data_IF_793334831668
#
_entry.id   IF_793334831668
#
_cell.length_a   1.000
_cell.length_b   1.000
_cell.length_c   1.000
_cell.angle_alpha   90.00
_cell.angle_beta   90.00
_cell.angle_gamma   90.00
#
_symmetry.space_group_name_H-M   'P 1'
#
loop_
_entity.id
_entity.type
_entity.pdbx_description
1 polymer ?
#
# COMPACT_ATOMS: atom_id res chain seq x y z
N UNK A 1 -3.04 14.24 8.49
CA UNK A 1 -3.28 13.51 7.50
C UNK A 1 -2.67 13.90 6.28
N UNK A 2 -1.48 13.25 5.90
CA UNK A 2 -0.68 12.95 5.05
C UNK A 2 -1.40 12.71 3.18
N UNK A 3 -1.74 13.72 2.64
CA UNK A 3 -1.75 13.52 1.50
C UNK A 3 -1.33 12.27 0.23
N UNK A 4 -2.35 11.35 -0.31
CA UNK A 4 -1.55 10.57 -0.91
C UNK A 4 -0.05 10.81 -2.09
N UNK A 5 -0.09 12.15 -2.44
CA UNK A 5 0.94 12.74 -3.19
C UNK A 5 2.14 12.35 -2.04
N UNK A 6 2.02 13.51 -1.14
CA UNK A 6 2.65 13.28 0.10
C UNK A 6 3.72 11.91 0.49
N UNK A 7 2.86 11.25 0.49
CA UNK A 7 3.08 9.61 0.96
C UNK A 7 4.03 9.48 0.09
N UNK A 8 3.45 9.06 -1.44
CA UNK A 8 3.83 8.66 -2.73
C UNK A 8 5.64 9.22 -2.90
N UNK A 9 5.42 11.00 -2.79
CA UNK A 9 6.34 11.33 -2.48
C UNK A 9 7.83 10.83 -2.02
N UNK A 10 7.67 10.72 -0.44
CA UNK A 10 7.99 10.09 0.47
C UNK A 10 8.59 9.01 0.84
N UNK A 11 7.70 8.10 0.00
CA UNK A 11 7.95 6.60 -0.01
C UNK A 11 8.86 6.69 -1.52
N UNK A 12 9.29 7.46 -2.51
CA UNK A 12 9.56 7.69 -3.59
C UNK A 12 8.99 6.19 -4.83
N UNK A 13 7.75 6.33 -4.73
CA UNK A 13 7.16 5.45 -5.43
C UNK A 13 6.59 6.10 -7.17
N UNK A 14 7.00 7.82 -6.69
CA UNK A 14 6.28 8.35 -8.15
C UNK A 14 6.19 7.85 -9.07
N UNK A 15 8.02 7.01 -9.82
CA UNK A 15 7.88 6.58 -11.11
C UNK A 15 7.14 5.42 -11.22
N UNK A 16 6.74 4.80 -10.08
CA UNK A 16 5.79 3.35 -10.59
C UNK A 16 4.25 3.43 -10.66
N UNK A 17 3.79 5.24 -10.27
CA UNK A 17 2.44 5.38 -9.76
C UNK A 17 1.86 6.05 -11.37
N UNK A 18 0.76 5.07 -11.64
CA UNK A 18 0.10 5.41 -12.24
C UNK A 18 -1.31 6.08 -12.27
N UNK A 19 -1.76 7.57 -12.80
CA UNK A 19 -2.89 8.35 -12.59
C UNK A 19 -3.73 7.80 -13.22
N UNK A 20 -5.45 8.37 -12.95
CA UNK A 20 -6.65 8.13 -13.92
C UNK A 20 -6.95 6.78 -13.92
N UNK A 21 -6.30 5.69 -13.02
CA UNK A 21 -7.28 4.54 -12.45
C UNK A 21 -7.48 4.57 -11.54
N UNK A 22 -9.14 3.87 -11.31
CA UNK A 22 -9.91 3.48 -10.03
C UNK A 22 -10.21 2.35 -9.97
N UNK A 23 -10.60 2.08 -8.35
CA UNK A 23 -10.76 0.66 -8.05
C UNK A 23 -12.33 0.16 -8.70
N UNK A 24 -12.31 -0.66 -9.54
CA UNK A 24 -13.34 -1.18 -10.06
C UNK A 24 -13.97 -1.86 -9.23
N UNK A 25 -14.42 -1.76 -8.00
CA UNK A 25 -15.51 -2.33 -7.07
C UNK A 25 -15.59 -0.91 -5.84
N UNK A 26 -16.02 -0.75 -5.15
CA UNK A 26 -16.31 0.04 -4.08
C UNK A 26 -14.95 -0.23 -2.89
N UNK A 27 -14.47 0.68 -2.37
CA UNK A 27 -13.70 0.67 -0.98
C UNK A 27 -14.26 1.01 -0.31
N UNK A 28 -13.71 0.69 1.28
CA UNK A 28 -14.02 0.94 2.39
C UNK A 28 -13.43 2.93 2.32
N UNK A 29 -14.33 3.61 3.08
CA UNK A 29 -13.93 5.19 2.41
C UNK A 29 -12.38 5.41 3.11
N UNK A 30 -12.05 4.86 4.37
CA UNK A 30 -10.89 4.68 4.76
C UNK A 30 -9.65 4.45 4.26
N UNK A 31 -10.13 3.49 3.30
CA UNK A 31 -8.85 3.15 1.96
C UNK A 31 -8.66 3.79 1.03
N UNK A 32 -9.97 4.68 0.68
CA UNK A 32 -10.24 5.52 -0.55
C UNK A 32 -8.36 6.56 -0.34
N UNK A 33 -7.88 7.38 0.33
CA UNK A 33 -7.08 8.03 0.35
C UNK A 33 -5.43 7.40 0.10
N UNK A 34 -5.28 6.04 0.55
CA UNK A 34 -4.28 5.15 0.45
C UNK A 34 -4.30 4.79 -0.86
N UNK A 35 -5.70 4.72 -1.84
CA UNK A 35 -5.58 3.61 -3.75
C UNK A 35 -4.44 4.14 -4.29
N UNK A 36 -3.71 3.69 -4.89
CA UNK A 36 -2.99 3.44 -6.16
C UNK A 36 -2.87 2.72 -7.25
N UNK A 37 -2.86 2.89 -8.32
CA UNK A 37 -2.29 1.84 -9.26
C UNK A 37 -0.75 2.00 -9.54
N UNK A 38 -0.37 1.03 -9.52
CA UNK A 38 1.23 0.68 -9.68
C UNK A 38 1.73 0.13 -11.18
N UNK A 39 2.46 0.34 -11.97
CA UNK A 39 2.63 -0.38 -13.02
C UNK A 39 2.59 -1.71 -13.31
N UNK A 40 3.59 -2.21 -12.11
CA UNK A 40 3.74 -3.90 -12.41
C UNK A 40 2.85 -4.58 -10.96
N UNK A 41 2.01 -3.95 -10.28
CA UNK A 41 1.37 -4.67 -9.40
C UNK A 41 -0.47 -4.22 -9.39
N UNK A 42 -0.55 -3.12 -10.24
CA UNK A 42 -1.80 -3.12 -10.69
C UNK A 42 -2.74 -2.46 -9.32
N UNK A 43 -3.73 -2.46 -9.10
CA UNK A 43 -4.90 -2.22 -8.02
C UNK A 43 -4.56 -2.47 -6.79
N UNK A 44 -3.72 -1.40 -5.96
CA UNK A 44 -2.71 -1.25 -4.87
C UNK A 44 -3.46 -0.43 -3.60
N UNK A 45 -2.70 -0.39 -2.95
CA UNK A 45 -2.97 0.52 -1.60
C UNK A 45 -1.47 0.48 -0.77
N UNK A 46 -1.30 1.84 -0.88
CA UNK A 46 -0.04 2.40 0.02
C UNK A 46 -0.49 2.19 1.82
N UNK A 47 0.42 1.34 1.83
CA UNK A 47 0.87 0.87 3.21
C UNK A 47 1.63 0.63 4.05
N UNK A 48 2.02 1.07 5.16
CA UNK A 48 2.91 0.74 5.92
C UNK A 48 3.56 -0.61 6.33
N UNK A 49 4.38 -1.20 6.03
CA UNK A 49 4.52 -2.84 6.40
C UNK A 49 4.77 -2.61 8.06
N UNK A 50 3.69 -3.08 8.56
CA UNK A 50 4.12 -2.74 10.18
C UNK A 50 5.34 -4.01 11.09
N UNK A 51 5.26 -5.62 10.07
CA UNK A 51 5.90 -5.98 10.89
C UNK A 51 7.80 -6.11 10.10
N UNK A 52 7.96 -4.94 9.54
CA UNK A 52 8.79 -4.45 8.76
C UNK A 52 9.42 -3.28 9.72
N UNK A 53 8.12 -2.42 10.04
CA UNK A 53 8.80 -1.20 10.82
C UNK A 53 9.67 -1.03 11.77
N UNK A 54 10.62 0.00 12.10
CA UNK A 54 11.31 -0.37 13.39
C UNK A 54 11.18 1.13 13.95
N UNK A 55 10.41 0.85 14.98
CA UNK A 55 10.12 2.14 15.90
C UNK A 55 11.72 3.24 16.37
N UNK A 56 11.45 4.38 16.00
CA UNK A 56 12.08 5.99 15.82
C UNK A 56 12.60 5.51 14.94
N UNK A 57 12.15 4.97 13.43
CA UNK A 57 12.69 5.30 12.21
C UNK A 57 11.11 5.96 11.55
N UNK A 58 11.14 6.70 10.10
CA UNK A 58 10.01 7.14 9.83
C UNK A 58 9.05 6.00 9.00
N UNK A 59 7.89 6.41 9.21
CA UNK A 59 6.99 5.16 8.99
C UNK A 59 6.71 4.97 6.96
N UNK A 60 7.10 6.24 6.52
CA UNK A 60 7.37 6.56 5.17
C UNK A 60 8.18 5.65 4.28
N UNK A 61 9.42 5.26 5.11
CA UNK A 61 10.35 4.58 4.65
C UNK A 61 9.52 2.95 4.28
N UNK A 62 8.68 2.55 5.02
CA UNK A 62 7.79 1.16 5.10
C UNK A 62 7.30 1.27 4.27
N UNK A 63 6.33 2.29 3.21
CA UNK A 63 5.28 2.22 2.83
C UNK A 63 5.85 1.25 1.48
N UNK A 64 5.17 0.32 1.33
CA UNK A 64 4.96 -0.16 -0.17
C UNK A 64 3.40 -0.12 -0.92
N UNK A 65 3.51 0.05 -2.23
CA UNK A 65 1.88 -0.85 -2.91
C UNK A 65 1.85 -1.66 -2.11
N UNK A 66 0.73 -2.25 -2.13
CA UNK A 66 0.32 -3.83 -1.68
C UNK A 66 -1.33 -4.08 -2.32
N UNK A 67 -1.31 -4.93 -2.89
CA UNK A 67 -2.40 -5.30 -4.06
C UNK A 67 -4.05 -5.06 -2.68
N UNK A 68 -4.95 -4.66 -3.37
CA UNK A 68 -6.29 -4.02 -2.48
C UNK A 68 -6.61 -5.39 -1.55
N UNK A 69 -6.74 -6.62 -2.47
CA UNK A 69 -7.55 -7.70 -1.38
C UNK A 69 -6.71 -8.44 -0.65
N UNK A 70 -4.91 -8.68 -0.98
CA UNK A 70 -4.13 -8.85 0.24
C UNK A 70 -4.12 -8.07 1.23
N UNK A 71 -4.85 -6.76 1.54
CA UNK A 71 -4.86 -5.92 2.48
C UNK A 71 -6.04 -6.32 3.40
N UNK A 72 -7.13 -6.35 2.93
CA UNK A 72 -8.43 -6.39 2.91
C UNK A 72 -8.53 -7.88 3.49
N UNK A 73 -7.71 -8.99 3.11
CA UNK A 73 -7.49 -10.48 3.06
C UNK A 73 -6.87 -10.41 4.71
N UNK A 74 -5.71 -9.31 4.90
CA UNK A 74 -5.01 -9.84 6.39
C UNK A 74 -5.53 -8.94 7.47
N UNK A 75 -6.60 -7.84 6.84
CA UNK A 75 -7.00 -6.63 8.23
C UNK A 75 -5.82 -5.85 7.92
N UNK A 76 -5.94 -4.03 8.24
CA UNK A 76 -5.51 -3.06 8.08
C UNK A 76 -6.08 -2.27 9.36
N UNK A 77 -5.44 -1.46 9.73
CA UNK A 77 -5.30 -0.18 10.77
C UNK A 77 -5.11 0.84 10.01
N UNK A 78 -5.83 2.23 10.35
CA UNK A 78 -5.31 3.93 10.11
C UNK A 78 -5.03 4.21 11.35
N UNK A 79 -3.13 4.93 11.41
CA UNK A 79 -2.33 5.06 12.18
C UNK A 79 -1.65 6.21 11.76
N UNK A 80 -1.83 7.26 12.61
CA UNK A 80 -0.90 8.70 12.30
C UNK A 80 -1.07 9.55 10.81
N UNK A 81 -2.38 9.19 10.48
CA UNK A 81 -2.73 9.25 8.78
C UNK A 81 -2.26 8.44 7.97
N UNK A 82 -1.59 7.05 8.21
CA UNK A 82 -0.76 6.50 7.65
C UNK A 82 -1.78 4.90 7.57
N UNK A 83 -2.07 4.01 6.81
CA UNK A 83 -2.06 2.41 6.82
C UNK A 83 -1.25 1.60 6.88
N UNK A 84 -1.48 0.50 7.82
CA UNK A 84 -0.75 -0.20 8.54
C UNK A 84 -1.46 -1.45 8.77
N UNK A 85 -0.41 -2.47 7.83
CA UNK A 85 -1.17 -4.06 7.91
C UNK A 85 0.56 -5.00 8.20
N UNK A 86 0.50 -5.85 8.97
CA UNK A 86 0.82 -7.17 9.00
C UNK A 86 0.86 -7.95 7.94
N UNK A 87 1.74 -7.87 6.40
CA UNK A 87 1.74 -8.21 5.54
C UNK A 87 2.86 -9.57 5.50
N UNK A 88 2.98 -10.50 4.79
CA UNK A 88 3.94 -11.73 4.61
C UNK A 88 4.94 -11.23 3.45
N UNK A 89 5.79 -10.85 4.16
CA UNK A 89 6.89 -9.96 3.42
C UNK A 89 7.95 -10.92 3.40
N UNK A 90 9.05 -11.49 2.58
CA UNK A 90 10.60 -11.85 2.28
C UNK A 90 11.12 -10.66 1.58
N UNK A 91 12.63 -10.43 2.31
CA UNK A 91 13.22 -9.72 2.12
C UNK A 91 13.97 -10.25 0.65
N UNK A 92 14.33 -11.29 0.30
CA UNK A 92 14.86 -11.67 -0.88
C UNK A 92 14.14 -11.82 -2.15
N UNK A 93 12.49 -11.31 -2.26
CA UNK A 93 11.36 -11.79 -3.02
C UNK A 93 10.36 -10.95 -3.07
N UNK A 94 10.29 -9.81 -1.84
CA UNK A 94 9.44 -8.59 -2.08
C UNK A 94 8.12 -9.16 -1.08
N UNK A 95 6.79 -8.79 -1.33
CA UNK A 95 5.74 -8.95 0.00
C UNK A 95 5.18 -9.88 -1.50
N UNK A 96 4.25 -11.46 0.00
CA UNK A 96 4.23 -12.78 -0.54
C UNK A 96 2.66 -12.50 -1.35
N UNK A 97 2.46 -12.07 -2.44
CA UNK A 97 1.05 -12.16 -3.20
C UNK A 97 0.28 -13.57 -3.32
N UNK A 98 -0.93 -13.76 -3.34
CA UNK A 98 -1.39 -15.11 -4.01
C UNK A 98 -1.78 -14.61 -5.37
N UNK A 99 -1.69 -15.66 -6.88
CA UNK A 99 -1.77 -15.25 -8.30
C UNK A 99 -3.01 -14.91 -8.55
N UNK A 100 -4.18 -14.74 -7.71
CA UNK A 100 -5.50 -13.80 -7.88
C UNK A 100 -5.65 -12.45 -7.39
N UNK A 101 -4.64 -12.18 -6.94
CA UNK A 101 -4.77 -10.46 -5.37
C UNK A 101 -4.30 -9.43 -6.66
N UNK A 102 -3.56 -9.78 -7.23
CA UNK A 102 -3.13 -8.80 -8.74
C UNK A 102 -4.46 -8.33 -9.56
N UNK A 103 -4.69 -7.24 -9.38
CA UNK A 103 -5.79 -6.99 -10.76
C UNK A 103 -5.18 -5.30 -11.37
N UNK A 104 -5.72 -5.40 -12.58
CA UNK A 104 -5.47 -4.84 -13.82
C UNK A 104 -6.09 -3.63 -14.12
#
# INVERSE_FOLDING_TARGET
>A
MSSREEIIREAGLEPWILSGRAYPRPLPDDLIPFYCYTRDGGHSLLVVLENEYRAGQKPERFVIPAPVKTVLRAGYHVKDGLLWSTLPYRPDSGLVVEEGDVEF
#
